data_IF_807195090798
#
_entry.id   IF_807195090798
#
_cell.length_a   1.000
_cell.length_b   1.000
_cell.length_c   1.000
_cell.angle_alpha   90.00
_cell.angle_beta   90.00
_cell.angle_gamma   90.00
#
_symmetry.space_group_name_H-M   'P 1'
#
loop_
_entity.id
_entity.type
_entity.pdbx_description
1 polymer ?
#
# COMPACT_ATOMS: atom_id res chain seq x y z
N UNK A 1 19.40 -34.40 1.52
CA UNK A 1 18.95 -33.62 0.67
C UNK A 1 18.66 -32.07 1.58
N UNK A 2 18.93 -31.13 1.26
CA UNK A 2 18.34 -29.70 1.87
C UNK A 2 17.39 -29.65 0.88
N UNK A 3 16.00 -29.09 2.08
CA UNK A 3 15.17 -28.04 1.22
C UNK A 3 14.79 -27.66 1.27
N UNK A 4 14.78 -26.38 0.19
CA UNK A 4 14.85 -24.95 -0.25
C UNK A 4 13.13 -24.56 0.56
N UNK A 5 13.46 -23.33 1.14
CA UNK A 5 12.36 -23.36 2.16
C UNK A 5 11.42 -22.75 1.14
N UNK A 6 10.15 -22.54 1.59
CA UNK A 6 9.06 -22.00 0.24
C UNK A 6 9.13 -20.20 1.00
N UNK A 7 8.91 -19.84 0.15
CA UNK A 7 9.03 -17.62 0.09
C UNK A 7 7.91 -17.95 1.65
N UNK A 8 6.90 -18.47 1.91
CA UNK A 8 6.04 -18.54 3.06
C UNK A 8 6.73 -18.98 4.55
N UNK A 9 7.93 -20.06 4.41
CA UNK A 9 8.86 -20.68 5.67
C UNK A 9 9.89 -18.86 5.82
N UNK A 10 10.13 -18.72 4.54
CA UNK A 10 11.48 -17.66 4.44
C UNK A 10 11.08 -17.01 5.29
N UNK A 11 9.65 -16.07 4.54
CA UNK A 11 9.21 -14.69 5.52
C UNK A 11 8.75 -15.19 6.81
N UNK A 12 8.00 -16.49 7.39
CA UNK A 12 7.78 -16.70 8.64
C UNK A 12 9.12 -16.89 9.29
N UNK A 13 10.37 -17.17 8.99
CA UNK A 13 11.38 -17.38 9.77
C UNK A 13 12.37 -16.11 9.98
N UNK A 14 11.94 -14.77 9.71
CA UNK A 14 12.54 -13.86 9.26
C UNK A 14 12.43 -12.92 11.01
N UNK A 15 13.39 -12.33 10.95
CA UNK A 15 13.40 -11.16 12.49
C UNK A 15 12.42 -9.98 11.72
N UNK A 16 12.07 -8.73 12.77
CA UNK A 16 11.69 -7.91 12.86
C UNK A 16 11.42 -7.37 11.40
N UNK A 17 10.53 -6.71 10.91
CA UNK A 17 10.39 -5.63 10.38
C UNK A 17 10.93 -4.07 10.40
N UNK A 18 11.98 -3.63 10.14
CA UNK A 18 12.05 -2.30 10.02
C UNK A 18 11.22 -1.37 8.85
N UNK A 19 10.62 -0.67 9.10
CA UNK A 19 9.86 0.23 8.20
C UNK A 19 11.33 1.27 8.21
N UNK A 20 11.80 1.70 8.34
CA UNK A 20 12.96 3.12 7.62
C UNK A 20 13.91 2.49 6.99
N UNK A 21 14.17 1.29 7.33
CA UNK A 21 15.15 0.48 6.48
C UNK A 21 14.65 -0.22 5.38
N UNK A 22 13.47 -0.96 5.19
CA UNK A 22 12.57 -1.18 3.71
C UNK A 22 12.26 -0.19 3.42
N UNK A 23 12.14 1.26 3.89
CA UNK A 23 11.50 2.47 2.75
C UNK A 23 12.99 3.29 2.41
N UNK A 24 14.27 2.77 2.51
CA UNK A 24 15.56 2.81 2.19
C UNK A 24 16.25 2.03 0.96
N UNK A 25 15.42 1.16 0.57
CA UNK A 25 15.51 -0.21 -0.45
C UNK A 25 14.75 0.55 -1.42
N UNK A 26 13.76 1.44 -1.75
CA UNK A 26 13.44 1.64 -3.00
C UNK A 26 12.96 2.92 -3.02
N UNK A 27 13.01 3.77 -4.31
CA UNK A 27 12.67 5.32 -4.31
C UNK A 27 11.05 5.11 -5.93
N UNK A 28 11.05 4.86 -5.86
CA UNK A 28 9.97 4.35 -7.09
C UNK A 28 8.32 5.09 -6.29
N UNK A 29 7.56 6.15 -7.07
CA UNK A 29 6.17 6.44 -6.62
C UNK A 29 5.16 5.82 -6.69
N UNK A 30 4.16 5.27 -5.87
CA UNK A 30 2.72 4.91 -6.59
C UNK A 30 3.05 3.50 -6.79
N UNK A 31 4.61 2.89 -6.34
CA UNK A 31 4.20 1.56 -6.04
C UNK A 31 5.15 0.62 -4.74
N UNK A 32 3.28 0.02 -4.42
CA UNK A 32 3.56 -0.24 -3.00
C UNK A 32 4.75 -1.88 -3.42
N UNK A 33 5.51 -2.14 -2.14
CA UNK A 33 6.36 -3.17 -1.42
C UNK A 33 5.84 -3.86 -0.51
N UNK A 34 5.53 -4.90 -0.81
CA UNK A 34 5.61 -6.18 -0.06
C UNK A 34 6.71 -6.25 1.29
N UNK A 35 6.03 -5.64 2.63
CA UNK A 35 7.37 -5.97 3.67
C UNK A 35 6.94 -7.44 4.64
N UNK A 36 5.58 -7.71 4.69
CA UNK A 36 5.07 -8.87 5.57
C UNK A 36 3.89 -9.01 5.06
N UNK A 37 3.35 -10.79 5.59
CA UNK A 37 2.42 -11.06 5.22
C UNK A 37 1.65 -11.62 6.88
N UNK A 38 0.06 -11.76 6.44
CA UNK A 38 -0.35 -12.28 7.91
C UNK A 38 -1.56 -12.96 7.09
N UNK A 39 -2.13 -14.10 7.41
CA UNK A 39 -3.06 -15.03 6.55
C UNK A 39 -2.94 -14.82 4.85
N UNK A 40 -3.73 -14.18 4.46
CA UNK A 40 -4.54 -13.93 3.05
C UNK A 40 -4.01 -12.56 3.12
N UNK A 41 -3.34 -11.44 3.85
CA UNK A 41 -2.97 -9.94 3.59
C UNK A 41 -1.50 -9.92 3.69
N UNK A 42 -1.73 -8.64 2.70
CA UNK A 42 0.00 -8.49 2.95
C UNK A 42 0.15 -6.56 2.94
N UNK A 43 0.92 -6.58 4.23
CA UNK A 43 1.89 -5.02 4.34
C UNK A 43 2.49 -4.76 3.44
N UNK A 44 2.17 -3.80 2.76
CA UNK A 44 3.07 -2.97 2.00
C UNK A 44 3.47 -1.38 2.46
N UNK A 45 4.39 -1.10 1.85
CA UNK A 45 4.76 0.42 1.87
C UNK A 45 5.17 1.00 0.68
N UNK A 46 4.61 1.99 0.75
CA UNK A 46 4.55 2.85 -0.37
C UNK A 46 5.01 4.30 -0.58
N UNK A 47 5.58 5.03 -1.20
CA UNK A 47 6.08 6.55 -1.24
C UNK A 47 5.17 7.03 -2.68
N UNK A 48 4.50 8.24 -2.21
CA UNK A 48 3.48 8.85 -2.75
C UNK A 48 3.97 10.18 -2.54
N UNK A 49 2.81 11.16 -4.47
CA UNK A 49 3.31 12.40 -4.23
C UNK A 49 2.70 12.76 -5.34
N UNK A 50 2.12 13.77 -5.33
CA UNK A 50 1.06 14.32 -6.60
C UNK A 50 0.12 13.39 -5.94
N UNK A 51 -0.75 13.37 -7.16
CA UNK A 51 -2.40 13.05 -7.25
C UNK A 51 -2.52 11.26 -8.09
N UNK A 52 -3.16 10.36 -7.38
CA UNK A 52 -3.13 9.68 -7.96
C UNK A 52 -4.39 9.40 -8.82
N UNK A 53 -4.55 8.25 -9.36
CA UNK A 53 -6.14 8.17 -10.65
C UNK A 53 -7.31 7.92 -9.52
N UNK A 54 -8.27 8.42 -9.94
CA UNK A 54 -9.88 8.17 -9.30
C UNK A 54 -9.71 6.03 -9.62
N UNK A 55 -10.35 5.34 -8.43
CA UNK A 55 -10.11 4.10 -8.58
C UNK A 55 -11.01 3.32 -7.41
N UNK A 56 -11.43 2.39 -7.95
CA UNK A 56 -12.07 1.25 -6.23
C UNK A 56 -11.62 -0.02 -6.43
N UNK A 57 -11.60 -0.96 -5.27
CA UNK A 57 -11.32 -2.19 -5.05
C UNK A 57 -12.73 -2.51 -4.79
N UNK A 58 -13.26 -3.60 -5.77
CA UNK A 58 -15.13 -4.02 -6.14
C UNK A 58 -15.11 -4.66 -4.83
N UNK A 59 -14.11 -5.56 -4.45
CA UNK A 59 -14.26 -6.55 -3.66
C UNK A 59 -13.49 -6.82 -2.19
N UNK A 60 -12.95 -5.61 -1.85
CA UNK A 60 -11.51 -5.34 -0.47
C UNK A 60 -11.71 -4.05 -0.26
N UNK A 61 -11.97 -4.06 0.98
CA UNK A 61 -11.15 -2.85 1.95
C UNK A 61 -9.89 -2.85 1.51
N UNK A 62 -9.63 -1.36 1.94
CA UNK A 62 -8.53 -0.93 1.99
C UNK A 62 -7.83 -0.26 3.09
N UNK A 63 -6.76 -0.32 4.00
CA UNK A 63 -6.09 0.28 4.79
C UNK A 63 -5.24 1.57 4.71
N UNK A 64 -5.02 2.31 4.61
CA UNK A 64 -4.17 3.82 4.74
C UNK A 64 -3.82 3.80 6.44
N UNK A 65 -2.47 3.49 6.28
CA UNK A 65 -1.81 4.35 7.34
C UNK A 65 -0.37 4.66 7.14
N UNK A 66 -0.52 6.53 7.82
CA UNK A 66 0.29 7.28 7.25
C UNK A 66 1.76 6.80 8.48
N UNK A 67 3.16 6.64 7.94
CA UNK A 67 4.25 6.44 8.33
C UNK A 67 4.51 7.52 8.86
N UNK A 68 4.52 8.50 7.76
CA UNK A 68 5.74 9.78 7.51
C UNK A 68 5.18 10.51 6.64
N UNK A 69 4.96 11.84 7.07
CA UNK A 69 4.61 12.84 6.32
C UNK A 69 2.55 13.13 6.11
N UNK A 70 1.98 13.41 5.31
CA UNK A 70 0.85 13.88 5.34
C UNK A 70 0.14 13.03 4.05
N UNK A 71 -1.19 12.70 3.74
CA UNK A 71 -1.87 12.69 2.62
C UNK A 71 -3.00 13.05 3.18
N UNK A 72 -3.99 12.94 1.67
CA UNK A 72 -5.57 13.17 1.53
C UNK A 72 -5.98 12.07 0.94
N UNK A 73 -7.24 11.36 1.17
CA UNK A 73 -7.94 10.95 0.19
C UNK A 73 -9.44 11.23 -0.30
N UNK A 74 -9.31 11.76 -1.54
CA UNK A 74 -10.83 12.56 -2.19
C UNK A 74 -11.39 11.21 -2.37
N UNK A 75 -13.04 11.62 -2.27
CA UNK A 75 -14.04 10.60 -2.39
C UNK A 75 -14.81 11.05 -3.62
N UNK A 76 -15.72 10.46 -4.17
CA UNK A 76 -16.53 10.98 -5.71
C UNK A 76 -17.55 11.96 -4.78
N UNK A 77 -18.14 11.48 -3.77
CA UNK A 77 -19.06 12.25 -2.82
C UNK A 77 -18.75 13.86 -2.66
N UNK A 78 -17.72 14.25 -3.20
CA UNK A 78 -17.04 15.68 -2.87
C UNK A 78 -16.21 15.54 -1.48
N UNK A 79 -16.49 14.45 -0.61
CA UNK A 79 -15.54 14.53 1.03
C UNK A 79 -14.41 14.13 0.39
N UNK A 80 -13.56 14.66 1.54
CA UNK A 80 -11.95 14.30 1.80
C UNK A 80 -11.61 13.80 2.80
N UNK A 81 -10.31 12.79 3.34
CA UNK A 81 -9.93 12.37 4.63
C UNK A 81 -8.39 13.01 4.68
N UNK A 82 -8.16 13.69 5.43
CA UNK A 82 -6.72 14.43 5.68
C UNK A 82 -6.02 13.22 7.05
N UNK A 83 -4.92 12.73 6.30
CA UNK A 83 -4.30 11.98 7.42
C UNK A 83 -2.94 12.50 7.46
N UNK A 84 -2.35 12.55 8.70
CA UNK A 84 -1.16 12.84 9.42
C UNK A 84 -0.65 11.77 9.94
N UNK A 85 0.65 11.70 10.01
CA UNK A 85 1.82 11.03 10.75
C UNK A 85 1.15 9.92 11.88
N UNK A 86 0.71 9.06 12.08
CA UNK A 86 0.26 7.89 12.90
C UNK A 86 -1.18 8.00 12.53
N UNK A 87 -1.99 8.39 11.54
CA UNK A 87 -2.86 8.13 11.40
C UNK A 87 -3.74 7.03 10.11
N UNK A 88 -4.75 6.58 10.47
CA UNK A 88 -5.00 6.06 9.66
C UNK A 88 -6.53 5.88 8.92
N UNK A 89 -7.01 5.53 7.93
CA UNK A 89 -8.17 5.41 7.23
C UNK A 89 -8.35 4.34 6.63
N UNK A 90 -9.69 3.48 6.72
CA UNK A 90 -10.12 2.23 6.11
C UNK A 90 -10.67 2.17 4.72
N UNK A 91 -11.25 2.45 3.43
CA UNK A 91 -11.53 2.59 2.50
C UNK A 91 -12.69 1.26 2.45
N UNK A 92 -13.45 1.78 2.06
CA UNK A 92 -14.38 0.42 2.04
C UNK A 92 -14.52 -0.15 0.68
N UNK A 93 -14.89 -1.16 0.49
CA UNK A 93 -14.45 -2.15 -0.73
C UNK A 93 -15.84 -1.16 -1.65
N UNK A 94 -15.66 -1.03 -2.85
CA UNK A 94 -16.32 -0.41 -4.04
C UNK A 94 -16.60 1.01 -3.80
N UNK A 95 -15.70 1.70 -2.74
CA UNK A 95 -15.44 2.82 -2.53
C UNK A 95 -15.18 3.90 -3.33
N UNK A 96 -15.16 4.77 -4.38
CA UNK A 96 -14.22 5.47 -5.32
C UNK A 96 -13.84 6.73 -4.50
N UNK A 97 -12.47 6.55 -5.05
CA UNK A 97 -11.34 7.37 -4.39
C UNK A 97 -10.02 7.75 -5.06
N UNK A 98 -9.38 8.78 -4.70
CA UNK A 98 -8.26 9.39 -5.10
C UNK A 98 -7.27 9.38 -3.96
N UNK A 99 -5.86 8.81 -3.92
CA UNK A 99 -5.18 9.31 -2.81
C UNK A 99 -4.35 10.18 -3.10
N UNK A 100 -3.69 11.38 -3.07
CA UNK A 100 -2.79 12.56 -3.16
C UNK A 100 -2.18 13.15 -2.40
N UNK A 101 -1.00 13.07 -1.91
CA UNK A 101 0.03 14.23 -1.58
C UNK A 101 0.84 15.07 -1.76
N UNK A 102 0.97 16.73 -1.38
CA UNK A 102 1.41 17.80 -1.60
C UNK A 102 3.22 17.43 -1.56
N UNK A 103 3.68 16.82 -0.61
CA UNK A 103 5.28 16.28 0.00
C UNK A 103 4.71 14.84 -0.37
N UNK A 104 6.34 13.82 -0.83
CA UNK A 104 6.20 12.79 -0.51
C UNK A 104 5.96 12.37 1.16
N UNK A 105 5.02 11.49 0.88
CA UNK A 105 4.58 10.73 1.97
C UNK A 105 4.94 9.40 2.07
N UNK A 106 4.91 8.79 3.13
CA UNK A 106 5.53 7.14 3.27
C UNK A 106 4.10 6.47 3.79
N UNK A 107 3.61 5.56 3.68
CA UNK A 107 2.06 5.27 3.68
C UNK A 107 2.29 3.45 3.73
N UNK A 108 1.58 2.90 5.03
CA UNK A 108 1.87 1.19 5.15
C UNK A 108 0.13 1.16 4.35
N UNK A 109 0.03 0.03 3.59
CA UNK A 109 -1.29 -0.07 3.21
C UNK A 109 -1.39 -2.03 3.24
N UNK A 110 -2.27 -2.07 4.07
CA UNK A 110 -2.75 -3.30 4.68
C UNK A 110 -3.92 -3.77 3.99
N UNK A 111 -3.65 -4.68 2.49
CA UNK A 111 -4.60 -5.71 2.01
C UNK A 111 -4.68 -6.77 1.66
N UNK A 112 -5.43 -7.98 0.97
CA UNK A 112 -5.40 -8.83 0.40
C UNK A 112 -4.42 -9.17 -0.76
N UNK A 113 -3.76 -10.31 -0.65
CA UNK A 113 -2.74 -10.64 -1.77
C UNK A 113 -3.32 -10.24 -2.90
N UNK A 114 -2.54 -9.64 -4.19
CA UNK A 114 -3.05 -10.18 -5.13
C UNK A 114 -3.87 -8.36 -6.02
N UNK A 115 -3.91 -7.71 -5.05
CA UNK A 115 -4.76 -6.48 -4.82
C UNK A 115 -3.62 -5.71 -5.82
N UNK A 116 -4.21 -4.86 -6.92
CA UNK A 116 -3.29 -3.91 -7.74
C UNK A 116 -3.35 -2.66 -7.68
N UNK A 117 -2.82 -1.84 -7.38
CA UNK A 117 -2.97 -0.16 -6.80
C UNK A 117 -3.61 0.51 -7.23
N UNK A 118 -4.01 0.02 -8.82
CA UNK A 118 -5.04 1.05 -9.20
C UNK A 118 -6.32 0.57 -9.15
N UNK A 119 -6.71 -0.48 -8.82
CA UNK A 119 -7.99 -1.43 -8.96
C UNK A 119 -8.04 -1.74 -10.16
N UNK A 120 -9.65 -1.65 -10.44
CA UNK A 120 -10.32 -1.65 -11.60
C UNK A 120 -9.81 -0.25 -12.86
N UNK A 121 -9.07 0.21 -12.38
CA UNK A 121 -8.82 1.07 -13.56
C UNK A 121 -7.99 1.28 -14.44
N UNK A 122 -7.50 1.49 -15.71
CA UNK A 122 -6.82 1.20 -17.20
C UNK A 122 -5.90 1.88 -17.14
N UNK A 123 -4.80 2.27 -16.01
CA UNK A 123 -3.69 3.25 -16.40
C UNK A 123 -2.33 3.15 -16.05
N UNK A 124 -1.78 4.55 -16.85
CA UNK A 124 -0.03 4.24 -16.91
C UNK A 124 0.27 3.99 -15.36
N UNK A 125 -0.09 3.94 -14.32
CA UNK A 125 -0.06 4.34 -13.10
C UNK A 125 0.05 2.96 -12.18
N UNK A 126 -0.62 2.18 -13.06
CA UNK A 126 -0.69 0.44 -12.66
C UNK A 126 0.75 -0.24 -12.50
N UNK A 127 0.98 -0.70 -10.68
CA UNK A 127 2.09 -1.51 -10.88
C UNK A 127 2.13 -2.64 -10.74
N UNK A 128 3.11 -3.28 -10.78
CA UNK A 128 3.25 -5.24 -10.48
C UNK A 128 2.74 -5.12 -8.78
N UNK A 129 1.71 -6.30 -8.81
CA UNK A 129 1.77 -6.45 -7.59
C UNK A 129 2.25 -7.61 -7.04
N UNK A 130 3.07 -7.96 -5.83
CA UNK A 130 3.43 -8.81 -4.80
C UNK A 130 4.87 -8.45 -5.12
N UNK A 131 5.21 -7.59 -5.46
CA UNK A 131 7.20 -6.82 -5.34
C UNK A 131 7.46 -6.84 -4.00
N UNK A 132 8.24 -7.48 -3.50
CA UNK A 132 8.95 -7.49 -2.40
C UNK A 132 9.90 -6.66 -2.20
N UNK A 133 10.27 -6.11 -1.06
CA UNK A 133 11.52 -5.71 -0.38
C UNK A 133 12.22 -6.05 0.84
#
# INVERSE_FOLDING_TARGET
MLNTPTPCEVRASMSKVNFAEKLSKFSEQWTPKVIAEMNDYQFKLVKIEGEFVWHDHHDTDEAFIVIEGSMSIDFDDGSTVDLNEGEMYVVPMGVRHRPRAEAECRVMLVEPKGVVNTGDSDSEMTAPNDEWV
#
